data_IF_394688365774
#
_entry.id   IF_394688365774
#
_cell.length_a   1.000
_cell.length_b   1.000
_cell.length_c   1.000
_cell.angle_alpha   90.00
_cell.angle_beta   90.00
_cell.angle_gamma   90.00
#
_symmetry.space_group_name_H-M   'P 1'
#
loop_
_entity.id
_entity.type
_entity.pdbx_description
1 polymer ?
#
# COMPACT_ATOMS: atom_id res chain seq x y z
N UNK A 1 18.16 -11.98 -21.72
CA UNK A 1 17.51 -11.93 -20.48
C UNK A 1 16.74 -10.52 -20.33
N UNK A 2 16.91 -9.50 -20.68
CA UNK A 2 16.10 -8.15 -20.93
C UNK A 2 14.81 -8.51 -22.23
N UNK A 3 15.08 -9.14 -22.85
CA UNK A 3 14.06 -9.31 -23.90
C UNK A 3 13.05 -10.01 -23.93
N UNK A 4 13.21 -11.19 -23.16
CA UNK A 4 12.06 -12.07 -23.30
C UNK A 4 11.10 -11.79 -21.96
N UNK A 5 11.17 -10.37 -21.57
CA UNK A 5 10.41 -10.21 -19.86
C UNK A 5 9.09 -9.43 -20.58
N UNK A 6 9.72 -8.59 -22.32
CA UNK A 6 9.09 -7.61 -22.64
C UNK A 6 7.57 -8.66 -23.39
N UNK A 7 7.45 -9.91 -23.92
CA UNK A 7 6.42 -10.39 -24.87
C UNK A 7 5.51 -10.81 -24.41
N UNK A 8 5.32 -11.59 -22.88
CA UNK A 8 4.73 -12.02 -22.52
C UNK A 8 4.52 -11.53 -21.16
N UNK A 9 3.17 -10.73 -20.17
CA UNK A 9 2.61 -10.33 -18.95
C UNK A 9 3.44 -8.46 -18.55
N UNK A 10 3.90 -8.42 -19.06
CA UNK A 10 4.29 -6.59 -18.56
C UNK A 10 3.39 -6.15 -18.52
N UNK A 11 2.04 -6.59 -19.53
CA UNK A 11 0.90 -6.09 -19.70
C UNK A 11 0.01 -5.74 -18.74
N UNK A 12 0.11 -7.43 -18.06
CA UNK A 12 -0.69 -7.72 -16.67
C UNK A 12 0.01 -7.27 -15.62
N UNK A 13 1.48 -7.55 -15.19
CA UNK A 13 2.11 -7.15 -14.42
C UNK A 13 1.99 -5.20 -14.13
N UNK A 14 2.14 -4.50 -15.43
CA UNK A 14 1.76 -3.42 -15.11
C UNK A 14 0.42 -2.72 -14.72
N UNK A 15 -0.33 -3.76 -15.03
CA UNK A 15 -1.62 -2.90 -14.52
C UNK A 15 -1.94 -3.72 -13.09
N UNK A 16 -1.07 -4.43 -12.14
CA UNK A 16 -0.75 -4.86 -10.73
C UNK A 16 -0.50 -3.84 -9.95
N UNK A 17 0.74 -2.58 -10.63
CA UNK A 17 1.22 -2.03 -9.83
C UNK A 17 0.76 -0.56 -9.42
N UNK A 18 0.55 -0.11 -8.12
CA UNK A 18 0.22 1.03 -7.64
C UNK A 18 0.17 2.14 -8.70
N UNK A 19 -0.36 2.83 -9.15
CA UNK A 19 -0.20 3.98 -10.26
C UNK A 19 0.73 3.82 -11.30
N UNK A 20 0.64 4.77 -11.90
CA UNK A 20 1.66 5.51 -13.21
C UNK A 20 2.62 5.87 -13.50
N UNK A 21 3.16 5.37 -14.21
CA UNK A 21 5.12 5.95 -14.39
C UNK A 21 5.19 7.64 -13.74
N UNK A 22 4.14 7.96 -14.69
CA UNK A 22 3.80 9.90 -13.90
C UNK A 22 4.09 9.67 -12.57
N UNK A 23 2.72 9.08 -11.95
CA UNK A 23 2.69 9.59 -10.61
C UNK A 23 3.32 8.66 -9.68
N UNK A 24 4.00 7.50 -9.96
CA UNK A 24 4.86 6.94 -8.63
C UNK A 24 5.92 7.75 -8.10
N UNK A 25 6.39 8.71 -9.14
CA UNK A 25 6.97 9.91 -8.63
C UNK A 25 6.56 10.67 -7.44
N UNK A 26 5.66 11.03 -7.75
CA UNK A 26 4.78 12.08 -7.16
C UNK A 26 4.33 10.87 -5.90
N UNK A 27 3.95 10.23 -5.56
CA UNK A 27 3.56 8.95 -4.45
C UNK A 27 5.12 8.91 -3.66
N UNK A 28 6.31 8.48 -4.33
CA UNK A 28 7.38 8.54 -3.53
C UNK A 28 7.60 9.62 -2.48
N UNK A 29 7.72 11.27 -3.80
CA UNK A 29 7.84 12.03 -2.96
C UNK A 29 6.44 12.48 -1.63
N UNK A 30 5.54 12.02 -1.66
CA UNK A 30 4.29 12.54 -0.91
C UNK A 30 5.41 11.58 0.85
N UNK A 31 5.64 10.00 0.20
CA UNK A 31 5.96 9.44 1.10
C UNK A 31 7.56 9.52 2.07
N UNK A 32 8.20 10.39 1.32
CA UNK A 32 9.26 10.98 1.98
C UNK A 32 8.95 12.19 2.96
N UNK A 33 7.97 12.91 2.26
CA UNK A 33 7.26 14.51 2.85
C UNK A 33 7.09 14.25 4.31
N UNK A 34 6.24 12.87 4.33
CA UNK A 34 4.76 12.53 5.71
C UNK A 34 6.29 11.60 6.27
N UNK A 35 7.29 11.74 5.93
CA UNK A 35 8.65 10.74 6.91
C UNK A 35 8.24 9.79 6.83
N UNK A 36 7.70 8.48 6.25
CA UNK A 36 7.04 7.18 5.57
C UNK A 36 8.55 6.69 5.67
N UNK A 37 8.95 6.78 4.58
CA UNK A 37 10.65 7.03 4.03
C UNK A 37 11.29 7.51 3.86
N UNK A 38 12.93 6.95 4.24
CA UNK A 38 14.34 7.88 4.79
C UNK A 38 14.89 7.46 3.26
N UNK A 39 15.44 8.61 2.43
CA UNK A 39 16.75 8.33 1.36
C UNK A 39 18.22 8.63 2.47
N UNK A 40 18.83 7.67 2.38
CA UNK A 40 20.68 8.29 2.22
C UNK A 40 21.25 8.76 0.51
N UNK A 41 21.25 10.25 1.24
CA UNK A 41 21.76 10.88 -0.34
C UNK A 41 23.22 10.19 -0.83
N UNK A 42 24.06 9.93 0.10
CA UNK A 42 25.12 9.72 -0.64
C UNK A 42 25.01 7.85 -1.29
N UNK A 43 24.51 7.02 -0.80
CA UNK A 43 24.44 5.73 -1.20
C UNK A 43 22.84 6.01 -2.28
N UNK A 44 22.30 6.38 -2.14
CA UNK A 44 20.59 6.36 -2.82
C UNK A 44 19.84 5.24 -2.42
N UNK A 45 19.72 4.76 -0.98
CA UNK A 45 19.46 4.34 -0.46
C UNK A 45 17.97 4.40 -0.07
N UNK A 46 17.25 3.83 -0.16
CA UNK A 46 15.88 3.86 0.34
C UNK A 46 15.38 3.18 1.86
N UNK A 47 14.67 3.58 2.81
CA UNK A 47 15.06 2.71 3.92
C UNK A 47 12.95 3.35 4.51
N UNK A 48 12.53 1.96 4.87
CA UNK A 48 11.74 2.64 5.97
C UNK A 48 12.07 3.40 7.01
N UNK A 49 11.16 4.50 7.34
CA UNK A 49 11.15 5.31 9.01
C UNK A 49 10.37 4.35 10.01
N UNK A 50 10.82 4.41 11.30
CA UNK A 50 10.09 3.88 12.16
C UNK A 50 8.54 4.13 12.18
N UNK A 51 8.28 5.15 11.73
CA UNK A 51 6.66 5.95 11.45
C UNK A 51 6.39 5.33 10.66
N UNK A 52 7.31 4.94 9.94
CA UNK A 52 6.50 4.03 8.12
C UNK A 52 6.28 2.73 8.45
N UNK A 53 7.33 2.14 9.00
CA UNK A 53 6.97 0.81 9.63
C UNK A 53 6.07 0.16 10.58
N UNK A 54 5.84 1.17 11.63
CA UNK A 54 3.99 0.90 12.42
C UNK A 54 3.33 1.01 11.68
N UNK A 55 2.89 2.11 11.09
CA UNK A 55 2.04 2.52 9.69
C UNK A 55 1.46 0.97 8.96
N UNK A 56 3.05 0.40 8.45
CA UNK A 56 2.75 -0.56 7.36
C UNK A 56 2.24 -1.60 8.63
N UNK A 57 2.73 -1.99 9.69
CA UNK A 57 1.94 -3.29 10.99
C UNK A 57 0.89 -2.45 11.40
N UNK A 58 0.23 -1.66 11.17
CA UNK A 58 -1.12 -0.96 11.81
C UNK A 58 -2.00 -1.71 10.57
N UNK A 59 -1.83 -1.20 9.58
CA UNK A 59 -2.36 -1.52 8.20
C UNK A 59 -2.64 -3.21 7.90
N UNK A 60 -1.48 -4.13 7.83
CA UNK A 60 -1.02 -5.58 8.06
C UNK A 60 -2.28 -6.18 8.76
N UNK A 61 -1.64 -5.81 9.79
CA UNK A 61 -2.76 -6.38 11.32
C UNK A 61 -4.66 -5.52 11.22
N UNK A 62 -4.73 -5.21 10.51
CA UNK A 62 -5.91 -4.60 10.44
C UNK A 62 -7.01 -4.75 9.23
N UNK A 63 -6.24 -4.18 7.89
CA UNK A 63 -7.34 -4.00 6.86
C UNK A 63 -6.19 -4.90 5.46
N UNK A 64 -4.96 -5.90 5.50
CA UNK A 64 -4.00 -6.14 5.23
C UNK A 64 -4.72 -5.78 3.31
N UNK A 65 -5.78 -6.72 3.38
CA UNK A 65 -5.96 -5.87 1.48
C UNK A 65 -5.51 -4.84 0.93
N UNK A 66 -5.01 -4.20 1.85
CA UNK A 66 -5.01 -2.39 1.35
C UNK A 66 -3.46 -2.61 0.93
N UNK A 67 -2.62 -3.23 1.64
CA UNK A 67 -1.28 -3.73 0.96
C UNK A 67 -1.03 -4.75 -0.39
N UNK A 68 -1.80 -5.08 -0.96
CA UNK A 68 -2.16 -5.68 -2.23
C UNK A 68 -2.45 -4.66 -3.30
N UNK A 69 -1.78 -4.85 -3.78
CA UNK A 69 -2.01 -3.76 -5.03
C UNK A 69 -2.89 -4.21 -6.53
N UNK A 70 -3.35 -5.95 -6.09
CA UNK A 70 -4.45 -6.22 -6.85
C UNK A 70 -5.63 -5.69 -6.75
N UNK A 71 -5.44 -5.45 -5.16
CA UNK A 71 -6.93 -4.54 -4.91
C UNK A 71 -6.76 -3.78 -5.69
N UNK A 72 -6.29 -2.63 -5.39
CA UNK A 72 -6.32 -1.04 -6.23
C UNK A 72 -6.39 -0.89 -7.65
N UNK A 73 -5.85 -2.46 -8.65
CA UNK A 73 -5.76 -2.22 -9.60
C UNK A 73 -7.16 -2.81 -10.05
N UNK A 74 -7.77 -3.60 -9.14
CA UNK A 74 -9.06 -4.20 -9.32
C UNK A 74 -10.10 -2.77 -9.35
N UNK A 75 -10.22 -1.93 -8.31
CA UNK A 75 -10.54 -0.99 -8.24
C UNK A 75 -10.84 0.36 -9.51
N UNK A 76 -9.80 0.51 -9.84
CA UNK A 76 -9.19 1.16 -10.80
C UNK A 76 -9.52 0.70 -12.43
N UNK A 77 -9.51 -0.82 -12.56
CA UNK A 77 -10.71 -1.48 -13.82
C UNK A 77 -12.11 -1.27 -13.58
N UNK A 78 -13.14 -1.10 -12.64
CA UNK A 78 -14.04 -1.16 -12.21
C UNK A 78 -14.34 0.36 -12.46
N UNK A 79 -13.53 1.40 -12.46
CA UNK A 79 -13.91 2.59 -12.65
C UNK A 79 -13.81 2.50 -14.18
N UNK A 80 -13.23 2.07 -15.37
CA UNK A 80 -12.49 1.45 -16.60
C UNK A 80 -14.12 1.06 -16.92
N UNK A 81 -14.69 -0.17 -16.02
CA UNK A 81 -16.25 -0.23 -16.66
C UNK A 81 -17.18 0.66 -16.20
N UNK A 82 -17.43 1.70 -15.77
CA UNK A 82 -18.02 2.73 -15.36
C UNK A 82 -17.90 3.76 -16.80
N UNK A 83 -16.78 4.08 -17.28
CA UNK A 83 -16.44 4.96 -17.90
C UNK A 83 -17.06 4.35 -19.03
N UNK A 84 -16.89 3.22 -19.56
CA UNK A 84 -17.29 2.37 -20.93
C UNK A 84 -18.59 2.02 -20.63
N UNK A 85 -19.34 2.12 -19.62
CA UNK A 85 -20.97 2.12 -19.72
C UNK A 85 -21.03 0.52 -19.56
N UNK A 86 -20.18 -0.45 -19.33
CA UNK A 86 -20.39 -1.87 -18.68
C UNK A 86 -21.03 -2.29 -17.38
N UNK A 87 -20.92 -1.24 -16.38
CA UNK A 87 -21.32 -1.60 -14.87
C UNK A 87 -21.92 0.01 -14.80
N UNK A 88 -22.81 0.35 -14.04
CA UNK A 88 -23.28 1.76 -13.65
C UNK A 88 -22.56 2.37 -12.37
N UNK A 89 -22.39 3.34 -12.40
CA UNK A 89 -21.75 4.44 -11.14
C UNK A 89 -22.11 3.73 -9.88
N UNK A 90 -23.47 3.27 -9.65
CA UNK A 90 -24.05 3.26 -8.88
C UNK A 90 -23.74 1.49 -8.36
N UNK A 91 -23.97 0.41 -9.14
CA UNK A 91 -23.27 -0.48 -8.67
C UNK A 91 -21.79 -0.98 -8.24
N UNK A 92 -21.28 0.36 -8.91
CA UNK A 92 -19.31 0.56 -8.08
C UNK A 92 -19.56 0.84 -7.14
N UNK A 93 -20.55 2.12 -7.08
CA UNK A 93 -20.38 2.36 -5.75
C UNK A 93 -21.29 1.66 -4.70
N UNK A 94 -21.61 0.63 -4.82
CA UNK A 94 -22.47 -0.11 -3.81
C UNK A 94 -21.31 -1.19 -3.39
N UNK A 95 -20.35 -1.92 -4.70
CA UNK A 95 -20.08 -2.62 -4.01
C UNK A 95 -18.56 -1.90 -3.31
N UNK A 96 -17.53 -0.42 -3.37
CA UNK A 96 -17.17 0.30 -2.63
C UNK A 96 -17.37 0.22 -1.21
N UNK A 97 -18.91 0.90 -1.60
CA UNK A 97 -19.58 0.89 0.14
C UNK A 97 -19.40 -0.26 1.21
N UNK A 98 -19.80 -1.21 0.13
CA UNK A 98 -19.70 -2.57 1.07
C UNK A 98 -18.07 -3.03 1.44
N UNK A 99 -17.14 -2.82 0.73
CA UNK A 99 -16.13 -3.14 1.13
C UNK A 99 -15.49 -2.50 1.91
N UNK A 100 -16.04 -1.03 2.28
CA UNK A 100 -15.45 0.20 3.06
C UNK A 100 -16.05 -0.26 4.77
N UNK A 101 -17.53 -0.80 4.53
CA UNK A 101 -18.45 -0.90 5.77
C UNK A 101 -17.89 -2.23 6.21
N UNK A 102 -17.85 -3.31 5.57
CA UNK A 102 -17.50 -4.68 6.01
C UNK A 102 -15.76 -4.37 6.59
N UNK A 103 -15.00 -3.35 6.08
CA UNK A 103 -13.73 -3.66 6.77
C UNK A 103 -13.73 -2.93 7.81
N UNK A 104 -14.40 -1.34 7.98
CA UNK A 104 -14.68 -0.47 8.91
C UNK A 104 -15.11 -1.73 10.88
N UNK A 105 -16.21 -2.44 10.57
CA UNK A 105 -17.07 -3.33 10.94
C UNK A 105 -15.99 -4.30 11.42
N UNK A 106 -15.12 -4.68 10.95
CA UNK A 106 -13.43 -5.58 11.36
C UNK A 106 -12.67 -4.95 12.30
N UNK A 107 -12.34 -4.01 11.92
CA UNK A 107 -11.48 -3.15 12.22
C UNK A 107 -12.07 -2.85 13.92
N UNK A 108 -13.60 -1.98 13.95
CA UNK A 108 -13.59 -2.18 15.58
C UNK A 108 -13.93 -2.93 16.45
N UNK A 109 -14.30 -4.61 15.40
CA UNK A 109 -14.70 -5.09 16.70
C UNK A 109 -13.34 -5.86 17.24
N UNK A 110 -11.66 -5.93 16.19
CA UNK A 110 -10.50 -6.32 16.16
C UNK A 110 -10.14 -6.32 17.74
N UNK A 111 -9.12 -6.71 18.73
CA UNK A 111 -8.91 -6.44 20.29
C UNK A 111 -6.86 -7.00 19.58
N UNK A 112 -6.64 -6.70 19.03
CA UNK A 112 -5.48 -6.83 18.81
C UNK A 112 -4.09 -5.73 19.38
N UNK A 113 -4.49 -4.69 20.22
CA UNK A 113 -4.02 -3.86 20.64
C UNK A 113 -2.43 -3.97 21.38
N UNK A 114 -2.71 -5.37 22.09
CA UNK A 114 -1.58 -5.96 23.06
C UNK A 114 -0.58 -6.15 22.00
N UNK A 115 -0.98 -7.33 20.81
CA UNK A 115 0.16 -7.29 19.89
C UNK A 115 0.60 -6.60 19.33
N UNK A 116 -0.28 -5.04 18.51
CA UNK A 116 0.39 -4.52 18.04
C UNK A 116 1.43 -3.54 18.63
N UNK A 117 1.43 -3.28 20.04
CA UNK A 117 2.46 -3.03 21.04
C UNK A 117 3.73 -3.56 20.85
N UNK A 118 3.59 -4.96 20.96
CA UNK A 118 4.56 -5.76 20.80
C UNK A 118 5.09 -5.56 19.04
N UNK A 119 4.45 -5.58 18.00
CA UNK A 119 5.20 -4.80 17.06
C UNK A 119 6.19 -4.06 17.07
N UNK A 120 5.54 -2.47 17.84
CA UNK A 120 5.75 -1.47 17.70
C UNK A 120 7.33 -1.37 18.79
N UNK A 121 7.03 -1.89 20.14
CA UNK A 121 8.79 -2.05 20.60
C UNK A 121 9.45 -2.78 20.19
N UNK A 122 9.36 -3.69 19.73
CA UNK A 122 10.52 -4.52 18.82
C UNK A 122 11.14 -3.47 17.64
N UNK A 123 10.21 -3.06 16.92
CA UNK A 123 10.95 -1.93 16.16
C UNK A 123 11.55 -0.86 16.25
N UNK A 124 10.88 -0.21 17.51
CA UNK A 124 11.51 0.83 18.20
C UNK A 124 12.88 0.40 18.70
N UNK A 125 13.00 -0.67 19.31
CA UNK A 125 14.53 -1.27 19.79
C UNK A 125 15.38 -1.53 18.55
N UNK A 126 15.20 -2.41 17.25
CA UNK A 126 16.21 -1.82 16.08
C UNK A 126 16.39 -0.51 15.60
N UNK A 127 15.47 0.23 15.84
CA UNK A 127 16.03 1.49 15.19
C UNK A 127 16.83 2.32 16.37
N UNK A 128 16.68 2.08 17.44
CA UNK A 128 17.52 2.74 18.52
C UNK A 128 19.06 2.37 18.37
N UNK A 129 19.41 0.58 18.52
CA UNK A 129 20.72 -0.34 17.49
C UNK A 129 21.22 0.93 16.61
N UNK A 130 20.05 0.86 15.69
CA UNK A 130 20.85 1.08 14.48
C UNK A 130 21.28 2.78 14.65
N UNK A 131 20.77 3.55 15.53
CA UNK A 131 21.36 4.97 16.02
C UNK A 131 22.90 5.18 16.70
N UNK A 132 23.32 4.25 16.93
CA UNK A 132 24.49 3.87 18.24
C UNK A 132 25.34 3.62 17.06
N UNK A 133 25.63 3.14 15.91
CA UNK A 133 26.44 2.65 14.94
C UNK A 133 26.79 3.36 13.85
#
# INVERSE_FOLDING_TARGET
>A
IRDRLRSRGLGDVYKRQIGTSATRAEILKKLFNIKYLNLNKKTQVITPSLLGEMVYDVVDQSIRQLLNPELTASWEKGLTYVAEGSITSDEYMEKLNRFVAGRTVNVIRMNNQYNMRGYFDAAAAFYKTKKEN
#
